data_IF_792531579721
#
_entry.id   IF_792531579721
#
_cell.length_a   1.000
_cell.length_b   1.000
_cell.length_c   1.000
_cell.angle_alpha   90.00
_cell.angle_beta   90.00
_cell.angle_gamma   90.00
#
_symmetry.space_group_name_H-M   'P 1'
#
loop_
_entity.id
_entity.type
_entity.pdbx_description
1 polymer ?
#
# COMPACT_ATOMS: atom_id res chain seq x y z
N UNK A 1 37.19 6.10 19.28
CA UNK A 1 36.33 6.40 17.58
C UNK A 1 35.60 5.36 16.94
N UNK A 2 34.28 5.19 17.25
CA UNK A 2 33.93 4.05 16.27
C UNK A 2 33.50 4.81 15.15
N UNK A 3 34.10 4.08 14.48
CA UNK A 3 33.91 3.96 12.63
C UNK A 3 32.39 3.49 12.52
N UNK A 4 31.84 4.69 12.45
CA UNK A 4 29.96 4.32 11.56
C UNK A 4 30.27 4.08 9.99
N UNK A 5 30.84 2.81 9.97
CA UNK A 5 30.77 2.50 8.15
C UNK A 5 29.57 2.43 7.54
N UNK A 6 29.42 4.01 7.00
CA UNK A 6 28.30 4.86 6.50
C UNK A 6 27.82 3.66 5.39
N UNK A 7 27.20 2.67 5.92
CA UNK A 7 26.64 1.26 4.81
C UNK A 7 25.54 2.32 3.83
N UNK A 8 25.73 2.88 2.89
CA UNK A 8 25.06 3.54 1.65
C UNK A 8 24.35 2.19 1.34
N UNK A 9 23.04 1.67 1.98
CA UNK A 9 22.04 0.84 1.16
C UNK A 9 22.30 0.66 -0.05
N UNK A 10 22.83 0.00 -0.98
CA UNK A 10 22.61 0.28 -2.31
C UNK A 10 21.45 0.19 -3.33
N UNK A 11 20.86 1.40 -4.23
CA UNK A 11 19.77 1.55 -4.40
C UNK A 11 19.14 0.16 -5.16
N UNK A 12 17.54 0.26 -5.34
CA UNK A 12 17.12 -1.32 -6.19
C UNK A 12 17.45 -0.60 -7.21
N UNK A 13 18.15 -1.39 -7.93
CA UNK A 13 18.58 -0.99 -9.95
C UNK A 13 17.29 -1.19 -10.41
N UNK A 14 16.91 -0.38 -11.21
CA UNK A 14 15.83 -0.62 -12.61
C UNK A 14 15.51 -2.24 -12.69
N UNK A 15 16.36 -2.89 -12.46
CA UNK A 15 16.38 -4.89 -13.21
C UNK A 15 15.49 -5.48 -11.33
N UNK A 16 16.31 -5.03 -10.67
CA UNK A 16 15.55 -5.26 -9.74
C UNK A 16 14.18 -4.94 -9.53
N UNK A 17 13.89 -4.25 -9.40
CA UNK A 17 12.02 -3.08 -9.35
C UNK A 17 11.21 -3.91 -10.56
N UNK A 18 11.97 -3.73 -11.62
CA UNK A 18 11.21 -5.09 -12.77
C UNK A 18 10.80 -6.48 -12.09
N UNK A 19 12.08 -6.93 -11.82
CA UNK A 19 11.53 -8.33 -10.97
C UNK A 19 10.78 -8.58 -9.82
N UNK A 20 10.63 -7.42 -9.32
CA UNK A 20 9.87 -7.47 -7.63
C UNK A 20 8.16 -7.05 -8.34
N UNK A 21 8.39 -6.32 -9.57
CA UNK A 21 7.09 -5.58 -10.47
C UNK A 21 6.33 -7.62 -10.82
N UNK A 22 7.39 -8.09 -11.59
CA UNK A 22 6.73 -8.91 -12.08
C UNK A 22 6.42 -9.84 -10.80
N UNK A 23 6.92 -10.22 -10.73
CA UNK A 23 6.36 -11.34 -9.00
C UNK A 23 5.14 -10.69 -8.46
N UNK A 24 5.15 -9.73 -7.92
CA UNK A 24 3.54 -8.71 -7.70
C UNK A 24 2.82 -8.99 -8.85
N UNK A 25 2.65 -8.88 -9.98
CA UNK A 25 1.64 -8.85 -11.08
C UNK A 25 1.31 -10.40 -10.78
N UNK A 26 2.40 -11.69 -11.41
CA UNK A 26 1.90 -13.06 -10.83
C UNK A 26 0.81 -13.06 -10.07
N UNK A 27 1.74 -12.17 -8.54
CA UNK A 27 0.71 -13.04 -7.32
C UNK A 27 -0.72 -12.18 -7.52
N UNK A 28 -1.25 -11.27 -8.21
CA UNK A 28 -2.03 -10.37 -8.02
C UNK A 28 -2.78 -11.30 -8.93
N UNK A 29 -2.43 -12.02 -9.85
CA UNK A 29 -3.25 -12.92 -10.45
C UNK A 29 -3.51 -13.99 -10.55
N UNK A 30 -2.84 -14.40 -9.35
CA UNK A 30 -3.15 -15.76 -8.48
C UNK A 30 -4.13 -15.27 -7.98
N UNK A 31 -4.31 -14.36 -6.63
CA UNK A 31 -5.65 -13.67 -6.05
C UNK A 31 -6.43 -13.15 -6.35
N UNK A 32 -6.29 -12.70 -7.91
CA UNK A 32 -7.34 -11.93 -8.35
C UNK A 32 -8.03 -10.72 -7.65
N UNK A 33 -6.71 -10.08 -7.75
CA UNK A 33 -6.99 -8.45 -7.47
C UNK A 33 -6.36 -7.50 -8.01
N UNK A 34 -6.56 -6.26 -8.02
CA UNK A 34 -5.85 -5.15 -8.74
C UNK A 34 -4.40 -4.92 -8.36
N UNK A 35 -3.69 -4.50 -9.25
CA UNK A 35 -2.54 -4.22 -9.02
C UNK A 35 -2.27 -2.73 -7.54
N UNK A 36 -3.60 -2.11 -7.81
CA UNK A 36 -3.09 -1.07 -7.28
C UNK A 36 -4.05 -0.89 -5.98
N UNK A 37 -4.39 -2.08 -5.56
CA UNK A 37 -5.36 -2.80 -4.51
C UNK A 37 -4.52 -2.59 -3.41
N UNK A 38 -4.91 -2.19 -1.66
CA UNK A 38 -4.09 -2.62 -0.58
C UNK A 38 -3.56 -3.51 -0.16
N UNK A 39 -3.95 -4.47 -0.78
CA UNK A 39 -3.34 -6.49 -1.42
C UNK A 39 -2.17 -6.04 -1.49
N UNK A 40 -1.83 -5.11 -3.04
CA UNK A 40 -1.15 -5.09 -3.91
C UNK A 40 -0.24 -4.31 -2.80
N UNK A 41 -0.10 -3.55 -2.54
CA UNK A 41 0.82 -2.07 -1.91
C UNK A 41 1.13 -3.44 -0.63
N UNK A 42 0.49 -3.67 0.04
CA UNK A 42 1.45 -4.82 1.51
C UNK A 42 2.28 -5.68 1.03
N UNK A 43 1.71 -6.06 -0.41
CA UNK A 43 2.69 -7.53 -0.94
C UNK A 43 3.84 -6.35 -1.20
N UNK A 44 4.07 -5.40 -2.24
CA UNK A 44 4.74 -4.97 -2.64
C UNK A 44 5.87 -3.94 -1.84
N UNK A 45 5.48 -3.94 -0.23
CA UNK A 45 6.42 -3.67 0.67
C UNK A 45 7.39 -4.78 1.56
N UNK A 46 6.35 -5.87 1.52
CA UNK A 46 6.86 -7.26 2.12
C UNK A 46 8.38 -7.85 0.91
N UNK A 47 7.69 -7.67 -0.76
CA UNK A 47 8.84 -7.73 -1.34
C UNK A 47 10.28 -7.02 -1.64
N UNK A 48 9.70 -5.56 -1.38
CA UNK A 48 10.79 -4.91 -0.89
C UNK A 48 11.48 -5.22 0.14
N UNK A 49 11.22 -5.69 1.49
CA UNK A 49 11.50 -5.60 2.62
C UNK A 49 12.65 -7.17 2.62
N UNK A 50 11.86 -8.21 1.72
CA UNK A 50 12.66 -9.95 1.51
C UNK A 50 13.62 -9.14 0.90
N UNK A 51 13.63 -9.26 -0.28
CA UNK A 51 14.74 -8.50 -1.44
C UNK A 51 15.70 -7.35 -0.49
N UNK A 52 15.87 -6.48 0.32
CA UNK A 52 16.66 -5.80 1.03
C UNK A 52 16.84 -6.94 1.97
N UNK A 53 16.52 -7.66 2.63
CA UNK A 53 17.31 -8.38 4.08
C UNK A 53 17.76 -9.46 2.87
N UNK A 54 18.35 -9.76 1.71
CA UNK A 54 18.85 -10.87 0.72
C UNK A 54 18.34 -12.07 0.08
N UNK A 55 17.18 -11.42 -0.03
CA UNK A 55 16.18 -12.84 -0.67
C UNK A 55 16.30 -11.79 -2.22
N UNK A 56 17.09 -12.45 -3.16
CA UNK A 56 17.30 -11.92 -4.52
C UNK A 56 16.70 -12.99 -5.82
N UNK A 57 15.94 -13.91 -5.21
CA UNK A 57 15.45 -15.44 -6.03
C UNK A 57 14.16 -14.59 -6.21
N UNK A 58 13.43 -14.27 -7.51
CA UNK A 58 12.05 -14.59 -8.15
C UNK A 58 11.38 -15.72 -7.50
N UNK A 59 11.68 -17.11 -7.97
CA UNK A 59 10.82 -18.00 -7.31
C UNK A 59 10.81 -18.00 -6.09
N UNK A 60 12.02 -17.79 -5.13
CA UNK A 60 12.08 -17.82 -3.31
C UNK A 60 10.99 -16.66 -2.96
N UNK A 61 10.95 -15.58 -3.67
CA UNK A 61 9.74 -14.25 -3.16
C UNK A 61 8.81 -14.70 -3.69
N UNK A 62 8.63 -15.52 -4.52
CA UNK A 62 7.00 -15.79 -5.47
C UNK A 62 6.51 -17.09 -4.22
N UNK A 63 7.13 -18.12 -3.54
CA UNK A 63 6.39 -18.77 -2.98
C UNK A 63 6.39 -18.30 -1.89
N UNK A 64 7.20 -17.60 -1.00
CA UNK A 64 7.12 -16.86 0.19
C UNK A 64 5.68 -15.91 0.31
N UNK A 65 5.21 -15.65 -1.07
CA UNK A 65 4.27 -14.62 -0.95
C UNK A 65 2.60 -15.92 -0.76
N UNK A 66 3.31 -17.25 -1.37
CA UNK A 66 2.27 -18.41 -1.11
C UNK A 66 1.94 -18.41 0.40
N UNK A 67 3.13 -18.99 1.31
CA UNK A 67 3.11 -19.16 2.19
C UNK A 67 2.89 -18.22 3.37
N UNK A 68 2.63 -17.09 2.98
CA UNK A 68 2.27 -15.59 3.59
C UNK A 68 1.12 -15.91 3.95
N UNK A 69 0.34 -16.16 5.33
CA UNK A 69 -0.88 -16.25 5.40
C UNK A 69 -1.21 -14.53 5.21
N UNK A 70 -1.93 -13.82 4.44
CA UNK A 70 -2.19 -12.64 4.54
C UNK A 70 -3.31 -12.38 5.15
N UNK A 71 -3.94 -11.64 6.49
CA UNK A 71 -4.75 -11.55 7.05
C UNK A 71 -5.24 -10.57 6.70
N UNK A 72 -6.11 -10.23 5.76
CA UNK A 72 -6.65 -8.76 5.12
C UNK A 72 -7.52 -8.15 5.91
N UNK A 73 -8.20 -9.25 6.80
CA UNK A 73 -8.95 -7.94 8.25
C UNK A 73 -8.30 -7.27 8.70
N UNK A 74 -6.99 -7.39 8.80
CA UNK A 74 -6.42 -6.42 10.03
C UNK A 74 -5.91 -4.82 9.16
N UNK A 75 -5.98 -4.26 8.16
CA UNK A 75 -5.62 -3.24 7.40
C UNK A 75 -6.63 -2.14 7.50
N UNK A 76 -6.58 -1.33 8.18
CA UNK A 76 -7.96 -0.47 8.79
C UNK A 76 -7.94 0.89 7.22
N UNK A 77 -8.89 -0.37 6.61
CA UNK A 77 -9.19 0.71 5.48
C UNK A 77 -9.88 2.42 5.64
N UNK A 78 -8.05 3.05 5.44
CA UNK A 78 -8.30 4.28 5.55
C UNK A 78 -9.17 4.89 4.02
N UNK A 79 -10.43 4.71 3.86
CA UNK A 79 -10.82 5.25 3.19
C UNK A 79 -11.71 6.27 3.45
N UNK A 80 -10.80 7.58 3.56
CA UNK A 80 -11.29 8.95 3.83
C UNK A 80 -11.90 9.49 2.27
N UNK A 81 -12.88 8.86 1.84
CA UNK A 81 -13.77 9.61 0.96
C UNK A 81 -13.70 10.80 1.68
N UNK A 82 -13.50 11.80 0.84
CA UNK A 82 -13.97 12.78 0.63
C UNK A 82 -15.28 13.50 1.40
N UNK A 83 -16.10 13.60 2.69
CA UNK A 83 -17.52 13.79 2.80
C UNK A 83 -18.12 15.03 2.40
N UNK A 84 -18.54 14.88 1.34
CA UNK A 84 -19.34 15.99 0.80
C UNK A 84 -20.31 16.70 1.75
N UNK A 85 -19.33 17.83 2.33
CA UNK A 85 -20.41 18.84 2.88
C UNK A 85 -21.67 19.78 2.61
N UNK A 86 -22.98 18.79 2.42
CA UNK A 86 -24.01 19.75 2.23
C UNK A 86 -24.29 20.48 3.12
N UNK A 87 -23.64 21.86 2.77
CA UNK A 87 -24.30 23.14 3.31
C UNK A 87 -25.53 23.76 3.48
N UNK A 88 -26.02 23.51 4.56
CA UNK A 88 -27.52 23.68 4.48
C UNK A 88 -27.32 25.34 5.42
N UNK A 89 -27.96 26.12 3.06
CA UNK A 89 -27.98 27.38 3.74
C UNK A 89 -29.39 27.77 4.27
N UNK A 90 -29.13 28.19 5.70
CA UNK A 90 -30.11 28.89 6.21
C UNK A 90 -30.66 30.05 5.87
N UNK A 91 -32.23 29.96 5.03
CA UNK A 91 -32.75 31.31 4.27
C UNK A 91 -33.34 31.68 5.66
N UNK A 92 -32.40 32.52 6.44
CA UNK A 92 -33.62 33.58 7.19
C UNK A 92 -34.47 34.82 7.02
N UNK A 93 -35.65 34.44 7.59
CA UNK A 93 -36.58 35.71 7.11
C UNK A 93 -37.45 35.55 8.61
N UNK A 94 -36.85 36.83 9.64
CA UNK A 94 -37.34 37.63 10.10
C UNK A 94 -38.60 38.40 9.22
N UNK A 95 -39.78 38.81 10.16
CA UNK A 95 -40.11 39.47 11.06
C UNK A 95 -40.92 39.73 11.46
N UNK A 96 -41.68 39.58 12.68
CA UNK A 96 -42.88 41.04 13.44
C UNK A 96 -44.38 40.72 12.61
N UNK A 97 -44.97 40.49 14.16
CA UNK A 97 -46.21 41.01 15.05
C UNK A 97 -47.46 41.32 14.53
N UNK A 98 -48.30 41.19 15.25
CA UNK A 98 -49.45 42.32 15.70
C UNK A 98 -50.45 42.46 14.88
N UNK A 99 -51.45 41.89 15.11
CA UNK A 99 -52.87 41.90 15.89
C UNK A 99 -54.08 41.12 15.26
#
# INVERSE_FOLDING_TARGET
MTQHSGITKPALQPADVAMLQAVLRGWCQEKSCGIASPAAQHVARELVSWFECGIRDQRKLSDLMRYMHFDFKSLPVSTEAPRRESVRSAANISETNVL
#
